data_IF_753006424988
#
_entry.id   IF_753006424988
#
_cell.length_a   1.000
_cell.length_b   1.000
_cell.length_c   1.000
_cell.angle_alpha   90.00
_cell.angle_beta   90.00
_cell.angle_gamma   90.00
#
_symmetry.space_group_name_H-M   'P 1'
#
loop_
_entity.id
_entity.type
_entity.pdbx_description
1 polymer ?
#
# COMPACT_ATOMS: atom_id res chain seq x y z
N UNK A 1 -0.98 3.61 30.99
CA UNK A 1 -2.04 3.21 30.32
C UNK A 1 -2.42 4.53 29.11
N UNK A 2 -2.25 5.63 29.52
CA UNK A 2 -2.54 6.62 28.32
C UNK A 2 -1.42 6.56 27.46
N UNK A 3 -0.12 6.41 27.86
CA UNK A 3 1.18 6.89 27.50
C UNK A 3 1.35 5.73 26.28
N UNK A 4 1.05 4.26 26.89
CA UNK A 4 0.45 2.86 25.59
C UNK A 4 -0.26 3.41 24.65
N UNK A 5 -1.66 3.97 24.95
CA UNK A 5 -2.25 4.26 23.77
C UNK A 5 -1.74 5.35 22.74
N UNK A 6 -1.14 6.64 23.70
CA UNK A 6 -0.91 7.58 22.55
C UNK A 6 0.50 7.27 21.53
N UNK A 7 1.26 6.46 22.22
CA UNK A 7 2.23 5.65 21.19
C UNK A 7 1.91 4.84 20.09
N UNK A 8 0.14 3.98 20.43
CA UNK A 8 -0.18 3.44 19.29
C UNK A 8 -0.76 3.90 18.34
N UNK A 9 -1.46 5.20 18.98
CA UNK A 9 -1.64 6.29 17.96
C UNK A 9 -0.49 6.82 17.35
N UNK A 10 0.05 7.37 17.57
CA UNK A 10 1.12 7.92 16.76
C UNK A 10 1.81 6.81 15.60
N UNK A 11 1.58 5.57 15.76
CA UNK A 11 2.55 4.39 15.37
C UNK A 11 1.39 4.62 14.13
N UNK A 12 0.01 4.19 14.13
CA UNK A 12 -0.93 3.89 13.55
C UNK A 12 -0.82 5.18 12.74
N UNK A 13 -0.95 6.24 13.07
CA UNK A 13 -0.84 7.30 11.95
C UNK A 13 -0.06 7.88 11.34
N UNK A 14 1.30 6.97 11.66
CA UNK A 14 2.34 7.09 10.75
C UNK A 14 2.36 5.71 10.00
N UNK A 15 1.64 5.03 9.53
CA UNK A 15 1.25 3.82 9.02
C UNK A 15 -0.10 4.40 7.70
N UNK A 16 -0.38 5.20 8.56
CA UNK A 16 -1.54 5.18 7.48
C UNK A 16 -1.03 6.51 6.16
N UNK A 17 -0.16 7.59 7.25
CA UNK A 17 0.15 8.48 6.04
C UNK A 17 1.07 8.03 5.18
N UNK A 18 1.95 6.68 5.79
CA UNK A 18 3.27 6.09 5.02
C UNK A 18 2.25 5.51 4.01
N UNK A 19 1.20 4.87 4.20
CA UNK A 19 0.47 4.12 3.01
C UNK A 19 -0.38 5.04 2.20
N UNK A 20 -0.59 6.23 2.79
CA UNK A 20 -1.79 7.02 1.79
C UNK A 20 -0.18 7.72 0.70
N UNK A 21 0.61 7.87 1.14
CA UNK A 21 1.80 8.16 0.30
C UNK A 21 2.59 6.83 -0.47
N UNK A 22 2.44 6.06 -0.58
CA UNK A 22 2.86 4.53 -1.12
C UNK A 22 1.79 4.69 -2.19
N UNK A 23 0.30 4.63 -1.60
CA UNK A 23 -0.67 4.72 -2.86
C UNK A 23 -0.50 5.28 -3.73
N UNK A 24 -0.19 6.69 -3.62
CA UNK A 24 -0.61 7.77 -4.23
C UNK A 24 0.27 7.82 -5.10
N UNK A 25 2.19 7.53 -4.89
CA UNK A 25 2.88 7.26 -5.68
C UNK A 25 2.85 5.97 -7.04
N UNK A 26 1.63 4.71 -6.30
CA UNK A 26 1.61 3.53 -7.58
C UNK A 26 0.29 4.44 -8.43
N UNK A 27 -0.05 5.48 -8.38
CA UNK A 27 -1.34 5.91 -8.77
C UNK A 27 -0.95 6.91 -10.00
N UNK A 28 0.29 7.58 -9.58
CA UNK A 28 0.86 8.16 -10.69
C UNK A 28 1.75 7.19 -11.46
N UNK A 29 2.34 6.24 -11.15
CA UNK A 29 3.68 6.23 -11.60
C UNK A 29 3.21 4.37 -12.71
N UNK A 30 2.06 4.15 -12.20
CA UNK A 30 1.84 2.58 -12.31
C UNK A 30 2.57 1.45 -12.02
N UNK A 31 3.47 1.37 -11.31
CA UNK A 31 4.27 0.52 -10.95
C UNK A 31 4.15 -0.57 -9.53
N UNK A 32 3.31 -2.27 -9.71
CA UNK A 32 2.64 -2.42 -8.61
C UNK A 32 4.00 -2.97 -7.61
N UNK A 33 5.32 -3.33 -8.69
CA UNK A 33 6.50 -3.92 -8.36
C UNK A 33 7.01 -3.18 -7.07
N UNK A 34 7.16 -1.49 -7.18
CA UNK A 34 7.22 -0.54 -6.57
C UNK A 34 6.36 -0.38 -4.80
N UNK A 35 5.31 -0.61 -5.56
CA UNK A 35 4.32 -0.40 -4.52
C UNK A 35 4.38 -1.73 -3.67
N UNK A 36 4.81 -3.20 -3.62
CA UNK A 36 4.97 -3.83 -2.90
C UNK A 36 6.35 -3.81 -2.31
N UNK A 37 7.28 -3.22 -2.65
CA UNK A 37 8.34 -3.00 -2.40
C UNK A 37 8.49 -2.36 -1.51
N UNK A 38 7.91 -1.09 -1.44
CA UNK A 38 7.53 -0.15 -0.31
C UNK A 38 6.84 -0.76 1.01
N UNK A 39 5.64 -1.65 0.60
CA UNK A 39 4.81 -2.06 1.56
C UNK A 39 5.94 -3.53 2.10
N UNK A 40 6.82 -3.77 1.95
CA UNK A 40 7.53 -4.62 2.46
C UNK A 40 8.78 -4.12 3.18
N UNK A 41 9.13 -2.42 3.11
CA UNK A 41 10.05 -1.90 3.98
C UNK A 41 8.82 -1.59 5.23
N UNK A 42 8.37 -0.98 4.69
CA UNK A 42 7.06 -0.69 5.76
C UNK A 42 7.19 -1.67 7.14
N UNK A 43 6.51 -2.64 6.33
CA UNK A 43 6.33 -4.32 7.57
C UNK A 43 7.92 -4.37 8.14
N UNK A 44 8.60 -4.79 7.27
CA UNK A 44 9.81 -4.75 8.17
C UNK A 44 9.85 -4.00 9.16
N UNK A 45 9.67 -2.61 9.54
CA UNK A 45 9.95 -1.84 10.27
C UNK A 45 9.19 -1.97 11.47
N UNK A 46 7.83 -2.46 11.43
CA UNK A 46 7.10 -2.72 12.51
C UNK A 46 7.64 -4.64 12.59
N UNK A 47 7.89 -5.27 11.89
CA UNK A 47 8.29 -6.58 12.28
C UNK A 47 9.16 -6.68 13.45
N UNK A 48 9.95 -5.91 13.85
CA UNK A 48 10.90 -5.54 14.96
C UNK A 48 10.35 -4.97 16.36
N UNK A 49 9.01 -4.75 16.05
CA UNK A 49 9.09 -4.36 17.62
C UNK A 49 8.01 -5.22 18.33
N UNK A 50 8.16 -5.25 19.35
CA UNK A 50 7.74 -6.27 20.94
C UNK A 50 6.14 -6.07 20.42
N UNK A 51 5.59 -6.41 19.29
CA UNK A 51 4.12 -5.96 19.71
C UNK A 51 3.04 -6.59 18.52
N UNK A 52 2.55 -7.75 19.04
CA UNK A 52 1.84 -9.19 17.83
C UNK A 52 0.84 -8.60 17.65
N UNK A 53 0.25 -8.10 18.38
CA UNK A 53 -0.88 -7.50 17.67
C UNK A 53 -1.02 -6.27 17.24
N UNK A 54 -0.23 -4.96 17.45
CA UNK A 54 0.05 -4.04 16.41
C UNK A 54 0.50 -4.53 14.71
N UNK A 55 1.89 -5.62 14.84
CA UNK A 55 1.71 -6.59 13.96
C UNK A 55 0.68 -6.62 13.08
N UNK A 56 -0.04 -7.86 13.71
CA UNK A 56 -1.02 -8.51 12.83
C UNK A 56 -2.15 -7.23 12.58
N UNK A 57 -2.30 -6.33 13.12
CA UNK A 57 -2.88 -5.09 12.87
C UNK A 57 -2.47 -4.77 11.18
N UNK A 58 -1.06 -3.98 11.22
CA UNK A 58 -0.37 -3.88 9.89
C UNK A 58 -0.33 -4.81 8.84
N UNK A 59 -0.57 -6.36 8.80
CA UNK A 59 -0.71 -7.09 8.14
C UNK A 59 -1.92 -7.46 7.59
N UNK A 60 -3.08 -6.99 8.27
CA UNK A 60 -4.47 -6.47 7.84
C UNK A 60 -4.48 -5.82 6.65
N UNK A 61 -4.13 -4.43 7.14
CA UNK A 61 -3.90 -2.94 6.21
C UNK A 61 -3.57 -3.45 5.01
N UNK A 62 -2.03 -4.55 5.23
CA UNK A 62 -1.72 -4.55 3.88
C UNK A 62 -2.71 -5.42 2.90
N UNK A 63 -3.09 -6.61 3.55
CA UNK A 63 -4.07 -7.12 2.29
C UNK A 63 -5.39 -7.13 1.98
N UNK A 64 -5.69 -5.62 2.77
CA UNK A 64 -6.72 -4.85 2.30
C UNK A 64 -6.56 -4.08 1.14
N UNK A 65 -5.27 -3.04 1.35
CA UNK A 65 -4.59 -2.19 0.61
C UNK A 65 -3.91 -2.92 -0.63
N UNK A 66 -3.26 -4.23 -0.70
CA UNK A 66 -3.37 -4.97 -1.50
C UNK A 66 -4.49 -5.26 -3.08
N UNK A 67 -5.18 -5.46 -2.11
CA UNK A 67 -6.37 -6.09 -3.29
C UNK A 67 -6.99 -4.68 -4.24
N UNK A 68 -6.87 -3.80 -3.50
CA UNK A 68 -7.43 -2.51 -3.91
C UNK A 68 -6.02 -1.98 -4.83
N UNK A 69 -4.41 -2.10 -4.82
CA UNK A 69 -3.52 -2.06 -5.85
C UNK A 69 -3.97 -3.19 -7.18
N UNK A 70 -4.21 -4.04 -6.67
CA UNK A 70 -4.58 -5.49 -7.77
C UNK A 70 -5.29 -4.59 -8.82
N UNK A 71 -6.41 -4.50 -8.15
CA UNK A 71 -7.59 -4.01 -8.56
C UNK A 71 -7.67 -3.13 -9.97
N UNK A 72 -6.85 -1.93 -9.16
CA UNK A 72 -6.10 -0.65 -10.08
C UNK A 72 -5.03 -1.01 -10.96
N UNK A 73 -4.73 -2.06 -10.91
CA UNK A 73 -3.01 -2.51 -11.74
C UNK A 73 -4.23 -3.12 -12.80
N UNK A 74 -5.47 -3.42 -13.01
CA UNK A 74 -5.87 -4.61 -13.52
C UNK A 74 -6.60 -2.98 -14.58
N UNK A 75 -7.26 -2.45 -14.02
CA UNK A 75 -7.47 -1.16 -14.59
C UNK A 75 -6.42 -0.63 -15.35
N UNK A 76 -5.24 -0.39 -14.77
CA UNK A 76 -4.21 0.28 -16.05
C UNK A 76 -3.69 -0.02 -16.98
N UNK A 77 -3.78 -1.46 -16.83
CA UNK A 77 -3.49 -2.65 -18.10
C UNK A 77 -4.27 -2.62 -18.43
N UNK A 78 -5.66 -2.27 -18.67
CA UNK A 78 -7.04 -2.57 -19.40
C UNK A 78 -7.27 -0.90 -20.25
N UNK A 79 -6.76 0.32 -19.54
CA UNK A 79 -6.87 1.12 -20.06
C UNK A 79 -5.56 1.72 -21.33
N UNK A 80 -4.19 0.71 -20.72
CA UNK A 80 -3.44 0.58 -21.46
C UNK A 80 -3.51 0.03 -23.25
N UNK A 81 -4.01 -1.07 -22.62
CA UNK A 81 -4.37 -2.00 -23.75
C UNK A 81 -5.47 -1.41 -24.85
N UNK A 82 -6.29 -0.44 -24.33
CA UNK A 82 -7.69 0.39 -24.94
C UNK A 82 -6.44 1.44 -25.81
N UNK A 83 -6.09 2.41 -25.43
CA UNK A 83 -5.09 2.82 -26.14
C UNK A 83 -3.87 2.35 -27.43
N UNK A 84 -3.35 1.34 -26.99
CA UNK A 84 -2.82 0.54 -28.03
C UNK A 84 -3.74 -0.13 -29.20
N UNK A 85 -4.97 -0.62 -28.87
CA UNK A 85 -5.79 -1.07 -30.13
C UNK A 85 -6.70 0.24 -30.51
N UNK A 86 -6.60 1.43 -29.72
CA UNK A 86 -7.24 2.40 -30.27
C UNK A 86 -5.72 2.89 -31.58
N UNK A 87 -4.90 3.02 -31.02
CA UNK A 87 -3.36 3.06 -32.00
C UNK A 87 -4.05 2.56 -33.24
N UNK A 88 -3.91 1.13 -33.28
CA UNK A 88 -3.47 -0.13 -34.26
C UNK A 88 -4.53 0.46 -35.31
N UNK A 89 -5.98 0.95 -34.86
CA UNK A 89 -7.10 0.97 -35.70
C UNK A 89 -7.02 1.97 -36.78
N UNK A 90 -6.22 3.10 -36.14
CA UNK A 90 -5.35 4.10 -37.00
C UNK A 90 -4.82 3.98 -38.35
#
# INVERSE_FOLDING_TARGET
MQEKIEERHKKIAHIQNTIWEIYKTFLNNHDITEYEHKWAELLKTYQNINDEEFFSFCKCLYVSWEQQARNFARIFRKLERKEEDGKKTE
#
